data_IF_547340049994
#
_entry.id   IF_547340049994
#
_cell.length_a   1.000
_cell.length_b   1.000
_cell.length_c   1.000
_cell.angle_alpha   90.00
_cell.angle_beta   90.00
_cell.angle_gamma   90.00
#
_symmetry.space_group_name_H-M   'P 1'
#
loop_
_entity.id
_entity.type
_entity.pdbx_description
1 polymer ?
#
# COMPACT_ATOMS: atom_id res chain seq x y z
N UNK A 1 -52.93 -52.93 -50.53
CA UNK A 1 -51.95 -53.06 -49.25
C UNK A 1 -50.70 -52.64 -49.70
N UNK A 2 -51.06 -51.41 -49.37
CA UNK A 2 -49.17 -50.26 -49.29
C UNK A 2 -48.15 -50.64 -48.00
N UNK A 3 -46.95 -50.96 -48.11
CA UNK A 3 -45.96 -51.61 -46.95
C UNK A 3 -45.95 -49.41 -46.07
N UNK A 4 -46.12 -49.49 -44.68
CA UNK A 4 -45.64 -48.46 -44.13
C UNK A 4 -44.23 -48.53 -44.09
N UNK A 5 -43.33 -47.20 -44.35
CA UNK A 5 -42.32 -47.18 -44.13
C UNK A 5 -41.77 -46.44 -42.73
N UNK A 6 -41.28 -46.96 -41.99
CA UNK A 6 -41.27 -46.29 -40.47
C UNK A 6 -39.22 -46.04 -40.66
N UNK A 7 -39.38 -44.94 -40.85
CA UNK A 7 -38.28 -44.31 -40.88
C UNK A 7 -37.89 -44.09 -39.02
N UNK A 8 -36.60 -44.92 -38.71
CA UNK A 8 -35.78 -44.62 -37.80
C UNK A 8 -35.37 -43.62 -37.41
N UNK A 9 -35.85 -42.44 -36.40
CA UNK A 9 -35.52 -41.42 -35.99
C UNK A 9 -34.18 -41.88 -35.17
N UNK A 10 -33.05 -41.59 -35.69
CA UNK A 10 -32.11 -41.47 -34.80
C UNK A 10 -31.79 -40.45 -33.96
N UNK A 11 -31.02 -40.57 -32.62
CA UNK A 11 -31.12 -39.33 -31.74
C UNK A 11 -30.04 -38.70 -32.14
N UNK A 12 -30.45 -37.64 -31.77
CA UNK A 12 -28.77 -36.54 -32.17
C UNK A 12 -28.30 -36.49 -31.27
N UNK A 13 -26.80 -37.23 -31.47
CA UNK A 13 -25.63 -37.15 -30.44
C UNK A 13 -26.09 -35.70 -29.90
N UNK A 14 -25.65 -35.67 -28.30
CA UNK A 14 -25.54 -34.43 -27.62
C UNK A 14 -24.79 -33.68 -28.17
N UNK A 15 -24.67 -32.61 -28.88
CA UNK A 15 -23.27 -31.39 -29.18
C UNK A 15 -22.99 -31.51 -28.35
N UNK A 16 -21.41 -32.08 -28.34
CA UNK A 16 -20.77 -31.88 -27.57
C UNK A 16 -19.95 -30.33 -27.14
N UNK A 17 -19.99 -29.96 -25.55
CA UNK A 17 -19.38 -28.59 -25.21
C UNK A 17 -18.32 -28.51 -26.04
N UNK A 18 -18.45 -27.55 -26.41
CA UNK A 18 -16.72 -27.08 -27.52
C UNK A 18 -15.78 -27.01 -26.59
N UNK A 19 -14.33 -27.59 -26.90
CA UNK A 19 -13.37 -28.19 -26.16
C UNK A 19 -12.69 -26.44 -25.87
N UNK A 20 -12.30 -26.33 -24.97
CA UNK A 20 -12.10 -24.96 -24.60
C UNK A 20 -10.37 -24.92 -25.03
N UNK A 21 -9.98 -24.05 -25.33
CA UNK A 21 -8.68 -23.54 -26.67
C UNK A 21 -7.69 -23.18 -25.58
N UNK A 22 -6.77 -23.71 -25.94
CA UNK A 22 -5.33 -23.29 -24.84
C UNK A 22 -4.85 -22.44 -25.99
N UNK A 23 -4.80 -21.27 -25.43
CA UNK A 23 -4.34 -19.55 -25.62
C UNK A 23 -2.53 -19.64 -25.42
N UNK A 24 -2.33 -20.19 -24.67
CA UNK A 24 -0.67 -20.35 -24.35
C UNK A 24 -0.20 -21.35 -23.10
N UNK A 25 0.94 -22.00 -23.98
CA UNK A 25 1.86 -23.05 -22.73
C UNK A 25 2.63 -22.03 -21.87
N UNK A 26 2.81 -22.33 -20.67
CA UNK A 26 3.87 -21.96 -19.71
C UNK A 26 4.32 -23.01 -19.00
N UNK A 27 5.55 -23.31 -18.84
CA UNK A 27 6.06 -24.58 -18.41
C UNK A 27 5.53 -26.10 -18.64
N UNK A 28 5.18 -26.96 -17.57
CA UNK A 28 4.16 -27.58 -17.40
C UNK A 28 2.65 -27.00 -17.40
N UNK A 29 2.12 -26.01 -17.39
CA UNK A 29 1.14 -25.84 -17.12
C UNK A 29 0.15 -24.75 -18.66
N UNK A 30 -1.10 -24.72 -18.97
CA UNK A 30 -1.58 -24.02 -19.70
C UNK A 30 -2.63 -22.75 -18.84
N UNK A 31 -2.82 -21.76 -19.85
CA UNK A 31 -3.28 -20.61 -20.13
C UNK A 31 -4.84 -20.71 -21.11
N UNK A 32 -6.10 -20.98 -20.88
CA UNK A 32 -7.47 -21.19 -21.30
C UNK A 32 -7.80 -20.13 -22.03
N UNK A 33 -8.76 -20.37 -23.25
CA UNK A 33 -9.55 -19.37 -23.79
C UNK A 33 -10.27 -18.49 -22.68
N UNK A 34 -10.90 -19.55 -21.66
CA UNK A 34 -12.42 -18.84 -20.74
C UNK A 34 -11.43 -17.94 -20.07
N UNK A 35 -10.07 -18.41 -19.58
CA UNK A 35 -9.71 -17.79 -18.32
C UNK A 35 -9.11 -16.54 -18.68
N UNK A 36 -8.59 -16.43 -20.32
CA UNK A 36 -8.31 -14.80 -20.67
C UNK A 36 -9.69 -14.33 -20.97
N UNK A 37 -10.54 -14.62 -21.59
CA UNK A 37 -11.82 -14.19 -21.68
C UNK A 37 -12.31 -13.32 -20.00
N UNK A 38 -12.27 -14.24 -19.59
CA UNK A 38 -12.89 -14.08 -17.95
C UNK A 38 -12.23 -12.90 -17.12
N UNK A 39 -10.66 -12.85 -17.62
CA UNK A 39 -9.67 -11.79 -17.06
C UNK A 39 -10.21 -10.50 -17.98
N UNK A 40 -9.89 -10.64 -19.06
CA UNK A 40 -10.23 -9.31 -19.89
C UNK A 40 -11.89 -8.52 -19.65
N UNK A 41 -12.84 -9.53 -19.07
CA UNK A 41 -13.98 -9.24 -18.90
C UNK A 41 -13.99 -8.51 -17.26
N UNK A 42 -13.00 -9.04 -16.56
CA UNK A 42 -13.04 -8.23 -15.48
C UNK A 42 -12.24 -6.94 -15.48
N UNK A 43 -11.40 -6.80 -15.94
CA UNK A 43 -11.04 -5.37 -16.39
C UNK A 43 -12.12 -4.57 -17.29
N UNK A 44 -12.41 -5.39 -17.97
CA UNK A 44 -14.02 -4.16 -18.43
C UNK A 44 -15.06 -3.80 -17.54
N UNK A 45 -15.27 -4.54 -16.80
CA UNK A 45 -16.46 -4.56 -15.26
C UNK A 45 -15.15 -2.93 -14.54
N UNK A 46 -14.46 -3.22 -13.77
CA UNK A 46 -13.62 -2.73 -13.58
C UNK A 46 -13.66 -1.01 -14.24
N UNK A 47 -13.31 -1.15 -15.09
CA UNK A 47 -13.73 0.49 -15.48
C UNK A 47 -15.25 0.62 -16.63
N UNK A 48 -16.41 0.00 -16.10
CA UNK A 48 -17.11 0.34 -16.72
C UNK A 48 -17.85 1.77 -16.35
N UNK A 49 -18.20 2.43 -17.35
CA UNK A 49 -18.31 3.94 -17.24
C UNK A 49 -17.31 4.66 -17.48
N UNK A 50 -16.24 3.86 -17.94
CA UNK A 50 -14.84 4.69 -18.30
C UNK A 50 -14.23 3.89 -19.52
N UNK A 51 -14.93 3.53 -20.26
CA UNK A 51 -14.36 2.42 -21.51
C UNK A 51 -13.06 3.04 -22.56
N UNK A 52 -13.75 4.30 -22.67
CA UNK A 52 -12.83 5.19 -23.16
C UNK A 52 -11.00 5.49 -23.01
N UNK A 53 -11.04 4.69 -21.42
CA UNK A 53 -9.60 4.67 -20.72
C UNK A 53 -8.92 3.02 -21.07
N UNK A 54 -10.05 2.36 -21.80
CA UNK A 54 -8.82 1.35 -22.18
C UNK A 54 -8.59 1.08 -22.95
N UNK A 55 -7.34 0.14 -23.58
CA UNK A 55 -6.28 0.14 -24.85
C UNK A 55 -7.56 -0.57 -25.75
N UNK A 56 -7.17 -0.44 -27.15
CA UNK A 56 -8.31 -1.44 -27.95
C UNK A 56 -7.69 -2.77 -27.79
N UNK A 57 -8.89 -3.57 -28.40
CA UNK A 57 -9.02 -5.02 -27.50
C UNK A 57 -8.08 -5.93 -27.69
N UNK A 58 -7.37 -6.01 -28.92
CA UNK A 58 -6.43 -6.64 -28.54
C UNK A 58 -5.21 -6.28 -28.27
N UNK A 59 -4.86 -5.39 -27.81
CA UNK A 59 -3.43 -4.29 -26.62
C UNK A 59 -4.21 -4.92 -25.40
N UNK A 60 -4.93 -5.02 -25.02
CA UNK A 60 -5.75 -5.37 -23.59
C UNK A 60 -5.91 -6.64 -23.49
N UNK A 61 -6.28 -7.79 -24.46
CA UNK A 61 -6.41 -9.21 -24.31
C UNK A 61 -4.45 -9.49 -23.89
N UNK A 62 -3.55 -8.96 -25.13
CA UNK A 62 -2.12 -9.04 -25.03
C UNK A 62 -1.74 -8.70 -23.11
N UNK A 63 -2.29 -7.30 -22.77
CA UNK A 63 -1.63 -7.40 -21.38
C UNK A 63 -2.18 -8.30 -20.21
N UNK A 64 -3.82 -8.51 -20.37
CA UNK A 64 -4.04 -9.45 -19.74
C UNK A 64 -3.63 -10.90 -19.91
N UNK A 65 -3.23 -11.07 -20.86
CA UNK A 65 -2.34 -12.91 -21.06
C UNK A 65 -1.18 -12.18 -20.65
N UNK A 66 -0.19 -11.24 -20.49
CA UNK A 66 1.15 -11.02 -20.08
C UNK A 66 0.79 -11.51 -18.46
N UNK A 67 -0.12 -10.84 -17.92
CA UNK A 67 -0.29 -10.83 -16.60
C UNK A 67 -0.65 -11.99 -15.66
N UNK A 68 -1.77 -12.95 -16.69
CA UNK A 68 -1.96 -14.52 -16.47
C UNK A 68 -0.59 -14.81 -16.58
N UNK A 69 0.13 -14.76 -17.31
CA UNK A 69 1.91 -16.08 -17.77
C UNK A 69 2.39 -15.52 -16.57
N UNK A 70 2.66 -14.44 -16.27
CA UNK A 70 3.18 -14.05 -14.90
C UNK A 70 3.11 -14.41 -13.59
N UNK A 71 1.68 -14.09 -13.43
CA UNK A 71 1.04 -15.34 -12.41
C UNK A 71 1.04 -16.46 -12.25
N UNK A 72 0.95 -17.46 -13.54
CA UNK A 72 1.16 -18.51 -13.42
C UNK A 72 2.23 -19.22 -13.14
N UNK A 73 3.67 -18.45 -13.61
CA UNK A 73 4.66 -18.22 -13.35
C UNK A 73 5.13 -18.51 -11.66
N UNK A 74 4.67 -17.26 -11.24
CA UNK A 74 5.00 -16.65 -9.61
C UNK A 74 3.97 -18.19 -8.88
N UNK A 75 2.98 -18.26 -9.35
CA UNK A 75 2.13 -19.71 -8.52
C UNK A 75 3.19 -21.02 -8.50
N UNK A 76 3.75 -21.75 -9.95
CA UNK A 76 4.92 -22.65 -9.94
C UNK A 76 6.29 -22.14 -9.47
N UNK A 77 6.62 -21.38 -8.86
CA UNK A 77 7.49 -20.93 -8.59
C UNK A 77 7.59 -20.80 -7.09
N UNK A 78 6.74 -20.19 -6.69
CA UNK A 78 6.01 -20.60 -4.95
C UNK A 78 6.18 -21.85 -4.35
N UNK A 79 5.29 -22.63 -5.34
CA UNK A 79 4.90 -24.65 -5.51
C UNK A 79 6.34 -25.14 -5.05
N UNK A 80 7.33 -24.53 -6.30
CA UNK A 80 8.92 -24.96 -5.85
C UNK A 80 9.64 -24.62 -4.91
N UNK A 81 9.28 -23.63 -4.27
CA UNK A 81 9.96 -23.07 -3.20
C UNK A 81 8.98 -23.39 -1.53
N UNK A 82 7.86 -24.50 -1.95
CA UNK A 82 7.00 -24.65 -0.72
C UNK A 82 6.95 -24.25 0.04
N UNK A 83 6.11 -23.09 -0.88
CA UNK A 83 5.03 -22.13 -0.15
C UNK A 83 3.99 -22.21 -0.56
N UNK A 84 3.05 -22.98 0.73
CA UNK A 84 1.64 -23.62 0.50
C UNK A 84 0.57 -22.37 0.88
N UNK A 85 -0.39 -22.16 1.02
CA UNK A 85 -1.61 -21.84 1.06
C UNK A 85 -2.66 -22.90 2.03
N UNK A 86 -2.95 -22.49 3.04
CA UNK A 86 -4.33 -23.35 3.74
C UNK A 86 -5.28 -23.12 3.25
N UNK A 87 -6.40 -23.80 3.45
CA UNK A 87 -7.67 -23.57 3.61
C UNK A 87 -8.05 -22.68 4.34
N UNK A 88 -7.28 -22.66 5.55
CA UNK A 88 -7.70 -21.67 6.75
C UNK A 88 -7.17 -20.39 6.18
N UNK A 89 -6.21 -20.34 5.72
CA UNK A 89 -5.78 -18.67 5.30
C UNK A 89 -6.50 -18.26 4.06
N UNK A 90 -7.04 -18.82 3.38
CA UNK A 90 -8.20 -18.43 2.49
C UNK A 90 -9.23 -17.82 2.86
N UNK A 91 -9.75 -19.39 4.61
CA UNK A 91 -11.22 -18.84 5.00
C UNK A 91 -10.45 -17.56 5.79
N UNK A 92 -9.66 -17.34 6.39
CA UNK A 92 -9.58 -15.90 6.98
C UNK A 92 -9.16 -14.72 6.18
N UNK A 93 -8.84 -14.86 4.61
CA UNK A 93 -8.63 -13.86 3.71
C UNK A 93 -9.88 -13.30 3.58
N UNK A 94 -11.43 -14.79 3.07
CA UNK A 94 -12.78 -14.40 2.94
C UNK A 94 -13.37 -13.55 3.94
N UNK A 95 -13.20 -13.93 5.27
CA UNK A 95 -13.55 -12.82 6.52
C UNK A 95 -12.80 -11.96 6.53
N UNK A 96 -11.91 -11.19 6.36
CA UNK A 96 -11.16 -10.20 5.96
C UNK A 96 -11.65 -9.48 4.72
N UNK A 97 -12.06 -9.74 4.05
CA UNK A 97 -12.77 -9.08 2.72
C UNK A 97 -14.16 -9.17 3.26
N UNK A 98 -15.11 -9.78 4.07
CA UNK A 98 -16.61 -9.57 4.17
C UNK A 98 -16.62 -8.31 5.20
N UNK A 99 -15.61 -8.60 5.99
CA UNK A 99 -15.43 -7.53 7.27
C UNK A 99 -15.23 -6.01 6.08
N UNK A 100 -14.35 -5.82 5.67
CA UNK A 100 -13.84 -4.83 4.72
C UNK A 100 -15.11 -4.35 4.25
N UNK A 101 -16.23 -5.20 3.21
CA UNK A 101 -17.14 -4.55 2.72
C UNK A 101 -18.23 -4.69 3.80
N UNK A 102 -18.48 -5.06 5.00
CA UNK A 102 -19.55 -5.00 6.04
C UNK A 102 -20.42 -6.19 5.82
N UNK A 103 -20.03 -6.85 5.84
CA UNK A 103 -20.86 -8.46 4.78
C UNK A 103 -20.46 -9.99 6.03
N UNK A 104 -21.19 -10.63 5.93
CA UNK A 104 -20.94 -12.00 6.60
C UNK A 104 -20.16 -12.92 5.42
N UNK A 105 -19.56 -13.79 5.62
CA UNK A 105 -19.06 -14.54 4.84
C UNK A 105 -20.22 -14.87 3.82
N UNK A 106 -21.05 -15.33 4.37
CA UNK A 106 -22.32 -16.35 3.85
C UNK A 106 -22.78 -15.41 2.71
N UNK A 107 -23.05 -13.56 3.36
CA UNK A 107 -23.29 -12.27 2.42
C UNK A 107 -22.67 -12.17 1.39
N UNK A 108 -21.27 -12.10 1.61
CA UNK A 108 -20.18 -12.20 0.18
C UNK A 108 -19.96 -13.25 -0.81
N UNK A 109 -20.71 -14.27 -0.10
CA UNK A 109 -20.73 -15.56 -1.22
C UNK A 109 -21.91 -15.61 -1.86
N UNK A 110 -22.85 -14.63 -1.15
CA UNK A 110 -24.30 -14.88 -1.97
C UNK A 110 -23.72 -14.08 -3.17
N UNK A 111 -23.37 -12.54 -3.33
CA UNK A 111 -23.02 -11.46 -3.50
C UNK A 111 -22.08 -11.99 -5.15
N UNK A 112 -20.93 -12.83 -4.53
CA UNK A 112 -20.13 -13.23 -5.43
C UNK A 112 -21.01 -14.15 -6.48
N UNK A 113 -21.64 -14.92 -5.86
CA UNK A 113 -22.64 -15.75 -6.81
C UNK A 113 -23.73 -15.24 -7.69
N UNK A 114 -24.26 -14.25 -7.10
CA UNK A 114 -25.21 -13.22 -7.94
C UNK A 114 -24.26 -12.48 -9.00
N UNK A 115 -23.37 -12.34 -9.04
CA UNK A 115 -22.30 -11.57 -9.91
C UNK A 115 -21.65 -12.53 -11.17
N UNK A 116 -22.15 -13.50 -10.98
CA UNK A 116 -22.35 -14.71 -11.92
C UNK A 116 -20.90 -15.36 -11.66
N UNK A 117 -20.02 -15.44 -11.02
CA UNK A 117 -18.58 -15.88 -10.28
C UNK A 117 -19.15 -17.16 -9.51
N UNK A 118 -18.20 -18.36 -9.54
CA UNK A 118 -18.28 -19.64 -8.62
C UNK A 118 -17.61 -19.19 -7.84
N UNK A 119 -18.24 -19.06 -6.66
CA UNK A 119 -17.48 -19.52 -5.08
C UNK A 119 -16.25 -19.61 -4.78
N UNK A 120 -15.93 -21.06 -5.19
CA UNK A 120 -14.97 -21.78 -5.66
C UNK A 120 -14.08 -21.18 -6.75
N UNK A 121 -14.46 -20.53 -7.64
CA UNK A 121 -13.06 -19.64 -8.36
C UNK A 121 -12.44 -18.42 -7.66
N UNK A 122 -13.65 -18.00 -6.84
CA UNK A 122 -13.23 -16.70 -5.94
C UNK A 122 -12.58 -17.38 -4.75
N UNK A 123 -12.57 -18.24 -4.24
CA UNK A 123 -11.38 -18.91 -3.36
C UNK A 123 -10.19 -19.34 -4.36
N UNK A 124 -9.67 -19.97 -4.87
CA UNK A 124 -8.77 -19.92 -5.86
C UNK A 124 -8.22 -19.04 -6.14
N UNK A 125 -9.05 -17.84 -6.72
CA UNK A 125 -8.15 -16.58 -6.87
C UNK A 125 -7.59 -15.46 -5.27
N UNK A 126 -8.18 -15.68 -4.32
CA UNK A 126 -7.70 -15.57 -3.31
C UNK A 126 -6.79 -16.61 -2.80
N UNK A 127 -6.52 -17.95 -3.19
CA UNK A 127 -5.22 -18.86 -3.01
C UNK A 127 -4.29 -18.23 -3.88
N UNK A 128 -4.54 -17.98 -4.80
CA UNK A 128 -3.39 -17.55 -5.67
C UNK A 128 -2.98 -16.32 -5.16
N UNK A 129 -3.59 -14.59 -4.62
CA UNK A 129 -2.74 -13.99 -4.52
C UNK A 129 -2.31 -14.08 -3.49
N UNK A 130 -2.70 -14.97 -2.32
CA UNK A 130 -2.28 -15.03 -0.70
C UNK A 130 -0.72 -15.71 -1.31
N UNK A 131 -0.57 -16.58 -2.63
CA UNK A 131 0.47 -17.39 -2.62
C UNK A 131 1.55 -16.61 -3.43
N UNK A 132 1.18 -15.70 -4.09
CA UNK A 132 1.87 -14.38 -5.26
C UNK A 132 2.62 -13.67 -4.05
N UNK A 133 1.83 -12.80 -3.00
CA UNK A 133 2.44 -12.24 -1.76
C UNK A 133 2.64 -12.74 -0.98
N UNK A 134 2.87 -14.06 -0.64
CA UNK A 134 3.90 -14.65 0.09
C UNK A 134 5.65 -14.92 -0.76
N UNK A 135 5.45 -15.39 -1.76
CA UNK A 135 6.72 -15.20 -2.75
C UNK A 135 6.75 -14.03 -2.57
N UNK A 136 6.65 -12.90 -2.80
CA UNK A 136 7.03 -11.12 -3.29
C UNK A 136 7.59 -11.05 -2.12
N UNK A 137 7.05 -11.75 -0.36
CA UNK A 137 7.60 -11.51 0.63
C UNK A 137 9.08 -12.32 0.89
N UNK A 138 8.82 -13.49 0.56
CA UNK A 138 10.47 -14.08 0.85
C UNK A 138 11.50 -13.72 -0.18
N UNK A 139 11.21 -13.17 -1.50
CA UNK A 139 12.50 -12.68 -2.60
C UNK A 139 12.49 -11.36 -1.98
N UNK A 140 11.64 -10.30 -0.93
CA UNK A 140 12.10 -9.25 -0.55
C UNK A 140 13.01 -9.32 0.90
N UNK A 141 12.86 -10.27 1.84
CA UNK A 141 13.44 -11.09 2.66
C UNK A 141 14.34 -11.08 2.40
N UNK A 142 14.96 -12.42 1.58
CA UNK A 142 16.25 -12.71 1.37
C UNK A 142 17.21 -11.99 0.78
N UNK A 143 16.47 -10.82 -0.35
CA UNK A 143 16.85 -9.87 -1.32
C UNK A 143 17.76 -8.49 -0.76
N UNK A 144 16.99 -7.91 0.19
CA UNK A 144 16.72 -6.77 0.32
C UNK A 144 17.38 -6.24 2.30
N UNK A 145 18.72 -5.65 1.96
CA UNK A 145 18.74 -5.00 3.53
C UNK A 145 19.03 -3.49 3.33
N UNK A 146 18.89 -2.96 4.14
CA UNK A 146 18.61 -1.07 4.66
C UNK A 146 20.05 -0.80 5.03
N UNK A 147 21.22 -0.32 4.38
CA UNK A 147 22.26 -0.21 5.30
C UNK A 147 22.79 1.21 6.15
N UNK A 148 23.05 1.51 6.87
CA UNK A 148 23.61 3.15 8.05
C UNK A 148 24.09 3.78 6.91
N UNK A 149 24.87 3.56 5.74
CA UNK A 149 25.40 4.36 4.99
C UNK A 149 24.61 4.79 3.61
N UNK A 150 24.09 3.44 3.50
CA UNK A 150 22.77 4.15 2.28
C UNK A 150 21.79 5.36 3.23
N UNK A 151 21.38 4.92 4.16
CA UNK A 151 20.64 5.91 5.04
C UNK A 151 21.86 7.77 4.99
N UNK A 152 22.68 7.49 5.81
CA UNK A 152 23.46 8.58 5.80
C UNK A 152 23.59 9.27 4.21
N UNK A 153 24.01 8.60 3.20
CA UNK A 153 24.11 9.21 1.88
C UNK A 153 22.91 10.02 1.39
N UNK A 154 21.11 9.11 1.65
CA UNK A 154 20.38 9.65 1.38
C UNK A 154 19.54 11.27 2.06
N UNK A 155 20.35 11.20 3.44
CA UNK A 155 20.01 12.32 4.50
C UNK A 155 20.85 13.17 3.77
N UNK A 156 22.21 12.93 3.84
CA UNK A 156 23.18 13.89 3.10
C UNK A 156 23.11 14.67 1.75
N UNK A 157 21.83 14.16 0.77
CA UNK A 157 22.19 14.21 -0.61
C UNK A 157 21.38 15.56 -0.44
N UNK A 158 21.87 16.26 -1.40
CA UNK A 158 21.09 17.61 -1.87
C UNK A 158 19.60 17.98 -2.04
N UNK A 159 18.65 16.90 -2.35
CA UNK A 159 17.49 16.47 -2.76
C UNK A 159 16.68 16.35 -1.68
N UNK A 160 17.27 15.74 -0.46
CA UNK A 160 16.65 15.81 1.32
C UNK A 160 16.56 16.40 1.87
N UNK A 161 18.01 17.41 1.68
CA UNK A 161 18.26 18.87 2.38
C UNK A 161 17.56 19.65 1.93
N UNK A 162 16.56 19.82 0.70
CA UNK A 162 16.11 20.86 0.39
C UNK A 162 14.52 21.15 1.24
N UNK A 163 14.23 20.26 2.08
CA UNK A 163 13.28 19.90 2.75
C UNK A 163 11.63 19.48 1.81
N UNK A 164 11.11 20.39 2.39
CA UNK A 164 9.83 19.90 2.09
C UNK A 164 9.61 21.82 0.88
N UNK A 165 8.25 21.41 -0.09
CA UNK A 165 8.45 22.24 -1.21
C UNK A 165 6.54 22.21 -0.94
N UNK A 166 6.10 23.23 -1.24
CA UNK A 166 4.53 23.23 -1.47
C UNK A 166 4.34 23.59 -2.71
N UNK A 167 3.71 22.70 -4.12
CA UNK A 167 3.88 22.82 -5.45
C UNK A 167 2.56 22.81 -5.97
N UNK A 168 2.02 23.81 -6.75
CA UNK A 168 0.79 23.52 -7.57
C UNK A 168 1.50 23.22 -8.95
N UNK A 169 0.33 22.35 -9.61
CA UNK A 169 0.74 22.12 -11.22
C UNK A 169 0.02 22.55 -12.70
N UNK A 170 0.23 22.69 -13.56
CA UNK A 170 -0.42 22.01 -14.48
C UNK A 170 0.37 21.06 -15.73
N UNK A 171 -0.61 20.29 -15.62
CA UNK A 171 -0.47 18.89 -16.72
C UNK A 171 -1.35 19.14 -17.67
N UNK A 172 -0.48 19.33 -19.21
CA UNK A 172 -1.04 18.99 -20.41
C UNK A 172 -0.46 17.22 -21.11
N UNK A 173 -1.65 16.70 -20.70
CA UNK A 173 -1.73 15.02 -21.08
C UNK A 173 -1.12 15.08 -22.53
N UNK A 174 -0.45 14.51 -22.73
CA UNK A 174 0.00 13.62 -24.03
C UNK A 174 -1.01 12.25 -24.42
N UNK A 175 -2.09 11.98 -25.22
CA UNK A 175 -2.36 10.72 -25.76
C UNK A 175 -1.55 9.45 -25.82
N UNK A 176 -2.28 8.48 -25.16
CA UNK A 176 -1.02 7.40 -25.64
C UNK A 176 -1.26 7.08 -26.78
N UNK A 177 -0.22 6.84 -27.55
CA UNK A 177 0.21 6.15 -28.96
C UNK A 177 0.01 7.82 -29.88
N UNK A 178 0.31 9.04 -29.13
CA UNK A 178 0.52 10.25 -30.10
C UNK A 178 1.22 10.30 -30.85
N UNK A 179 0.64 10.69 -32.23
CA UNK A 179 2.00 11.28 -33.09
C UNK A 179 2.69 12.63 -33.02
N UNK A 180 3.76 12.85 -33.89
CA UNK A 180 4.33 13.99 -33.69
C UNK A 180 3.31 14.70 -33.69
N UNK A 181 2.73 14.91 -34.02
CA UNK A 181 1.15 16.19 -34.08
C UNK A 181 0.57 16.40 -32.97
N UNK A 182 0.03 15.39 -32.75
CA UNK A 182 -0.40 15.69 -31.33
C UNK A 182 0.78 16.06 -30.12
N UNK A 183 1.77 15.00 -29.94
CA UNK A 183 2.78 16.00 -28.97
C UNK A 183 2.78 17.32 -29.13
N UNK A 184 2.96 17.93 -30.64
CA UNK A 184 3.77 19.13 -30.54
C UNK A 184 2.24 20.08 -30.29
N UNK A 185 1.19 19.30 -30.65
CA UNK A 185 -0.50 19.89 -30.08
C UNK A 185 -0.53 20.37 -28.65
N UNK A 186 -0.14 19.10 -27.56
CA UNK A 186 0.76 19.62 -26.75
C UNK A 186 1.13 20.20 -26.01
N UNK A 187 2.49 20.17 -26.77
CA UNK A 187 4.04 21.30 -26.21
C UNK A 187 3.19 22.86 -26.38
N UNK A 188 2.57 22.99 -27.90
CA UNK A 188 1.93 24.26 -28.02
C UNK A 188 1.16 24.91 -27.01
N UNK A 189 -0.20 24.18 -26.95
CA UNK A 189 -0.84 24.22 -25.44
C UNK A 189 -0.31 24.36 -24.02
N UNK A 190 0.84 23.71 -23.90
CA UNK A 190 1.66 24.34 -22.32
C UNK A 190 2.41 25.60 -22.35
N UNK A 191 2.79 25.63 -24.01
CA UNK A 191 3.68 27.26 -24.14
C UNK A 191 2.25 28.52 -23.91
N UNK A 192 0.93 28.26 -24.46
CA UNK A 192 0.22 29.47 -24.18
C UNK A 192 -0.60 29.09 -22.74
N UNK A 193 0.01 28.28 -21.64
CA UNK A 193 -0.64 28.66 -20.62
C UNK A 193 0.58 29.10 -20.17
N UNK A 194 1.93 28.96 -19.91
CA UNK A 194 2.94 29.49 -19.74
C UNK A 194 3.25 30.95 -20.14
N UNK A 195 3.12 31.23 -21.10
CA UNK A 195 2.18 32.86 -21.73
C UNK A 195 1.36 33.64 -21.31
N UNK A 196 0.24 32.99 -21.01
CA UNK A 196 -0.53 33.45 -20.20
C UNK A 196 -0.31 33.65 -18.73
N UNK A 197 0.71 32.51 -17.59
CA UNK A 197 1.57 32.98 -16.60
C UNK A 197 1.60 34.28 -16.62
N UNK A 198 2.84 34.44 -17.24
CA UNK A 198 4.21 35.57 -18.11
C UNK A 198 3.32 36.75 -18.24
N UNK A 199 2.51 36.90 -18.76
CA UNK A 199 1.44 37.72 -18.97
C UNK A 199 0.27 38.26 -17.42
N UNK A 200 0.64 37.64 -16.95
CA UNK A 200 -0.36 37.94 -15.70
C UNK A 200 -1.08 37.63 -15.08
N UNK A 201 -2.10 36.39 -15.87
CA UNK A 201 -3.09 35.14 -15.38
C UNK A 201 -2.11 34.55 -13.90
N UNK A 202 -2.72 34.30 -13.26
CA UNK A 202 -2.94 33.79 -11.99
C UNK A 202 -3.25 32.38 -12.16
N UNK A 203 -1.79 31.56 -11.25
CA UNK A 203 -1.57 30.27 -12.00
C UNK A 203 -2.81 29.28 -11.75
N UNK A 204 -3.45 29.82 -10.62
CA UNK A 204 -4.29 28.54 -10.15
C UNK A 204 -5.75 28.74 -11.01
N UNK A 205 -5.95 29.98 -12.30
CA UNK A 205 -6.31 30.48 -12.84
C UNK A 205 -6.02 29.66 -14.10
N UNK A 206 -5.09 29.64 -14.57
CA UNK A 206 -4.16 28.66 -15.77
C UNK A 206 -4.36 27.36 -15.42
N UNK A 207 -4.10 26.90 -14.02
CA UNK A 207 -4.11 25.54 -14.08
C UNK A 207 -6.04 25.64 -14.08
N UNK A 208 -6.96 26.21 -13.76
CA UNK A 208 -8.54 25.73 -14.49
C UNK A 208 -8.73 25.76 -16.36
N UNK A 209 -8.03 26.69 -16.41
CA UNK A 209 -8.04 26.85 -17.88
C UNK A 209 -7.34 25.90 -18.96
N UNK A 210 -6.09 25.38 -18.18
CA UNK A 210 -5.04 24.69 -18.98
C UNK A 210 -4.96 23.37 -18.76
N UNK A 211 -5.10 23.02 -17.43
CA UNK A 211 -4.52 21.76 -16.87
C UNK A 211 -5.56 20.45 -17.28
N UNK A 212 -5.24 19.40 -17.37
CA UNK A 212 -5.79 18.12 -17.82
C UNK A 212 -5.67 17.09 -16.23
N UNK A 213 -5.07 17.70 -15.51
CA UNK A 213 -5.32 17.04 -14.35
C UNK A 213 -6.37 17.00 -13.28
N UNK A 214 -6.71 16.00 -12.87
CA UNK A 214 -7.72 16.17 -11.88
C UNK A 214 -8.04 16.84 -10.66
N UNK A 215 -6.51 17.16 -10.32
CA UNK A 215 -6.91 18.80 -9.28
C UNK A 215 -6.79 20.01 -10.03
N UNK A 216 -7.15 20.07 -11.52
CA UNK A 216 -7.19 21.27 -12.19
C UNK A 216 -8.19 22.61 -11.48
N UNK A 217 -9.38 22.03 -10.92
CA UNK A 217 -10.09 22.46 -10.84
C UNK A 217 -10.31 23.05 -9.32
N UNK A 218 -9.17 22.47 -8.44
CA UNK A 218 -8.44 23.10 -7.10
C UNK A 218 -7.23 24.07 -7.74
N UNK A 219 -6.89 24.94 -8.98
CA UNK A 219 -6.06 25.42 -8.79
C UNK A 219 -4.33 24.63 -9.14
N UNK A 220 -4.72 23.02 -9.22
CA UNK A 220 -3.73 22.67 -9.51
C UNK A 220 -2.50 22.68 -8.51
N UNK A 221 -3.16 22.51 -7.48
CA UNK A 221 -2.64 22.52 -5.68
C UNK A 221 -2.16 21.01 -5.04
N UNK A 222 -0.65 20.96 -5.14
CA UNK A 222 -0.18 19.70 -5.13
C UNK A 222 0.32 19.37 -4.16
N UNK A 223 -0.17 20.68 -2.62
CA UNK A 223 0.35 20.80 -1.39
C UNK A 223 1.66 20.27 -1.36
N UNK A 224 1.84 20.61 -0.01
CA UNK A 224 3.08 20.25 0.32
C UNK A 224 3.70 18.91 0.33
N UNK A 225 4.86 18.60 -0.50
CA UNK A 225 5.67 17.33 -0.89
C UNK A 225 7.21 17.61 -0.25
N UNK A 226 7.50 16.35 0.00
CA UNK A 226 8.69 16.23 0.68
C UNK A 226 9.77 16.22 -1.00
N UNK A 227 11.25 16.64 -1.11
CA UNK A 227 11.94 16.98 -2.06
C UNK A 227 11.89 15.64 -2.57
N UNK A 228 12.80 14.42 -1.88
CA UNK A 228 12.62 13.20 -2.37
C UNK A 228 11.47 12.31 -2.90
N UNK A 229 10.03 12.86 -2.69
CA UNK A 229 9.47 11.82 -3.27
C UNK A 229 9.18 12.82 -5.24
N UNK A 230 9.66 13.90 -4.91
CA UNK A 230 9.13 14.25 -6.35
C UNK A 230 10.23 13.77 -7.64
N UNK A 231 9.44 13.72 -8.98
CA UNK A 231 10.13 12.30 -9.95
C UNK A 231 11.52 13.37 -10.08
N UNK A 232 12.34 12.60 -10.44
CA UNK A 232 13.88 13.15 -10.75
C UNK A 232 13.74 13.76 -11.82
N UNK A 233 13.10 13.75 -13.13
CA UNK A 233 12.82 14.78 -13.98
C UNK A 233 12.56 15.96 -13.63
N UNK A 234 12.02 16.80 -12.58
CA UNK A 234 11.44 17.59 -12.02
C UNK A 234 12.59 18.27 -10.38
N UNK A 235 12.93 17.13 -10.61
CA UNK A 235 13.38 17.49 -9.26
C UNK A 235 14.59 18.39 -9.20
N UNK A 236 15.52 18.51 -10.37
CA UNK A 236 16.31 19.60 -10.53
C UNK A 236 16.13 20.47 -10.25
N UNK A 237 14.99 20.56 -11.36
CA UNK A 237 14.62 22.33 -11.63
C UNK A 237 13.73 22.86 -10.08
N UNK A 238 12.73 22.16 -9.22
CA UNK A 238 12.46 22.83 -8.75
C UNK A 238 13.70 23.03 -7.74
N UNK A 239 14.28 22.45 -7.11
CA UNK A 239 15.85 22.52 -6.10
C UNK A 239 16.61 24.02 -6.50
N UNK A 240 15.99 24.24 -8.14
CA UNK A 240 16.60 25.64 -8.10
C UNK A 240 16.25 27.03 -8.38
N UNK A 241 14.76 26.43 -7.57
CA UNK A 241 13.62 27.64 -7.84
C UNK A 241 13.41 28.51 -6.27
N UNK A 242 12.97 29.61 -6.19
CA UNK A 242 13.00 30.07 -5.38
C UNK A 242 10.72 30.32 -5.12
N UNK A 243 10.36 30.45 -3.55
CA UNK A 243 9.52 30.79 -3.60
C UNK A 243 8.21 31.19 -4.63
N UNK A 244 7.40 31.29 -5.07
CA UNK A 244 6.63 31.91 -6.07
C UNK A 244 7.13 31.95 -7.31
N UNK A 245 8.09 30.93 -7.99
CA UNK A 245 8.58 31.15 -9.59
C UNK A 245 8.10 29.81 -9.88
N UNK A 246 7.91 29.89 -11.64
CA UNK A 246 6.90 28.87 -12.29
C UNK A 246 7.99 28.69 -13.28
N UNK A 247 8.36 27.25 -13.48
CA UNK A 247 9.10 26.78 -14.54
C UNK A 247 8.77 26.91 -15.71
N UNK A 248 9.82 26.36 -16.46
CA UNK A 248 9.51 26.35 -18.32
C UNK A 248 8.25 24.89 -18.47
N UNK A 249 8.19 24.81 -19.20
CA UNK A 249 7.47 23.54 -19.67
C UNK A 249 8.17 22.31 -19.27
N UNK A 250 7.75 21.36 -18.59
CA UNK A 250 8.90 20.32 -18.44
C UNK A 250 8.30 19.12 -19.45
N UNK A 251 8.90 18.23 -19.67
CA UNK A 251 8.72 17.06 -20.42
C UNK A 251 8.37 16.23 -19.41
N UNK A 252 7.34 15.19 -18.76
CA UNK A 252 7.10 14.01 -18.24
C UNK A 252 6.12 12.97 -18.76
N UNK A 253 6.44 11.77 -18.19
CA UNK A 253 6.04 10.42 -18.61
C UNK A 253 4.50 10.51 -19.28
N UNK A 254 3.92 11.63 -18.85
CA UNK A 254 2.19 11.79 -18.97
C UNK A 254 1.61 13.08 -19.50
N UNK A 255 3.12 13.77 -19.85
CA UNK A 255 2.80 14.93 -20.85
C UNK A 255 3.72 16.54 -20.61
N UNK A 256 2.95 17.36 -20.49
CA UNK A 256 3.73 18.63 -20.20
C UNK A 256 3.41 18.99 -18.95
N UNK A 257 4.32 19.45 -18.01
CA UNK A 257 4.01 19.67 -17.08
C UNK A 257 4.74 20.97 -16.43
N UNK A 258 3.81 22.14 -16.03
CA UNK A 258 4.60 23.64 -15.64
C UNK A 258 4.22 23.69 -14.07
N UNK A 259 5.40 23.59 -13.23
CA UNK A 259 5.52 23.68 -11.74
C UNK A 259 5.55 25.15 -11.20
N UNK A 260 4.67 25.24 -10.21
CA UNK A 260 4.43 26.64 -9.58
C UNK A 260 5.54 26.04 -8.26
N UNK A 261 6.52 26.98 -7.98
CA UNK A 261 6.84 26.73 -6.26
C UNK A 261 6.37 27.80 -5.51
N UNK A 262 5.07 27.21 -4.58
CA UNK A 262 4.42 28.29 -4.16
C UNK A 262 5.28 28.42 -2.38
N UNK A 263 5.80 27.83 -2.01
CA UNK A 263 6.75 27.90 -1.04
C UNK A 263 7.53 26.63 -0.35
N UNK A 264 8.64 26.84 0.62
CA UNK A 264 9.77 25.63 0.67
C UNK A 264 9.93 26.03 2.01
N UNK A 265 9.84 24.73 2.97
CA UNK A 265 10.72 25.08 4.41
C UNK A 265 11.67 23.73 4.68
N UNK A 266 12.38 23.88 5.70
CA UNK A 266 13.30 22.40 5.96
C UNK A 266 11.96 21.81 7.00
N UNK A 267 12.36 20.53 6.71
CA UNK A 267 11.64 19.46 7.49
C UNK A 267 11.51 20.24 8.98
N UNK A 268 10.35 19.93 9.04
CA UNK A 268 9.70 20.75 10.76
C UNK A 268 10.72 19.66 11.64
N UNK A 269 10.96 20.19 12.95
CA UNK A 269 11.65 19.33 14.12
C UNK A 269 10.24 18.49 14.65
N UNK A 270 10.82 17.11 14.84
CA UNK A 270 9.70 15.94 15.07
C UNK A 270 9.91 16.23 17.37
N UNK A 271 9.74 17.48 17.90
CA UNK A 271 9.16 17.36 18.91
C UNK A 271 8.28 16.56 19.82
N UNK A 272 8.57 15.87 20.53
CA UNK A 272 7.61 14.92 20.91
C UNK A 272 8.03 14.98 22.33
N UNK A 273 6.34 15.15 23.04
CA UNK A 273 6.55 15.06 24.62
C UNK A 273 6.70 13.31 24.72
N UNK A 274 7.76 12.96 26.06
CA UNK A 274 8.05 11.40 26.45
C UNK A 274 7.41 11.77 28.04
N UNK A 275 7.03 10.68 28.38
CA UNK A 275 6.67 10.84 30.37
C UNK A 275 7.85 9.77 30.61
N UNK A 276 7.77 9.97 31.67
CA UNK A 276 8.61 8.73 32.80
C UNK A 276 7.84 8.68 33.75
N UNK A 277 7.38 7.49 34.02
CA UNK A 277 6.18 6.96 34.66
C UNK A 277 6.17 5.81 34.92
N UNK A 278 5.84 5.08 36.25
CA UNK A 278 6.12 3.96 36.83
C UNK A 278 4.58 3.55 37.22
N UNK A 279 4.10 1.40 37.07
CA UNK A 279 2.96 1.10 37.34
C UNK A 279 2.71 0.77 37.94
N UNK A 280 1.77 -0.03 38.22
CA UNK A 280 1.44 -1.10 39.24
C UNK A 280 0.35 -2.15 38.94
N UNK A 281 0.46 -3.30 37.98
CA UNK A 281 -0.52 -3.69 37.06
C UNK A 281 -1.45 -5.25 37.78
N UNK A 282 -2.40 -5.03 38.12
CA UNK A 282 -3.05 -6.20 38.85
C UNK A 282 -4.11 -6.86 37.78
N UNK A 283 -3.19 -8.14 37.24
CA UNK A 283 -3.83 -8.79 36.38
C UNK A 283 -5.08 -10.03 36.90
N UNK A 284 -6.13 -10.00 36.48
CA UNK A 284 -7.33 -10.84 36.96
C UNK A 284 -6.64 -12.40 36.56
N UNK A 285 -6.82 -13.66 37.04
CA UNK A 285 -6.48 -14.88 36.92
C UNK A 285 -7.22 -15.94 37.59
N UNK A 286 -6.98 -17.41 37.18
CA UNK A 286 -7.93 -18.51 38.40
C UNK A 286 -8.64 -18.10 39.07
N UNK A 287 -7.66 -17.36 40.04
CA UNK A 287 -7.37 -17.00 41.48
C UNK A 287 -7.87 -16.13 42.01
N UNK A 288 -7.82 -14.87 40.72
CA UNK A 288 -7.61 -13.82 41.10
C UNK A 288 -9.40 -13.27 39.91
N UNK A 289 -10.15 -12.90 40.73
CA UNK A 289 -11.50 -12.21 39.83
C UNK A 289 -11.67 -10.75 39.61
N UNK A 290 -11.80 -10.82 38.71
CA UNK A 290 -11.77 -9.21 38.00
C UNK A 290 -12.34 -8.24 38.87
N UNK A 291 -13.58 -8.49 40.07
CA UNK A 291 -13.64 -7.78 41.14
C UNK A 291 -12.58 -7.59 42.31
N UNK A 292 -12.07 -8.60 42.55
CA UNK A 292 -10.97 -8.38 43.49
C UNK A 292 -9.83 -8.04 43.00
N UNK A 293 -9.54 -8.19 41.72
CA UNK A 293 -8.24 -7.24 41.26
C UNK A 293 -8.83 -5.89 40.74
N UNK A 294 -10.26 -5.64 41.14
CA UNK A 294 -10.43 -3.85 41.43
C UNK A 294 -9.98 -3.41 42.52
N UNK A 295 -10.58 -4.18 44.05
CA UNK A 295 -10.79 -3.69 45.02
C UNK A 295 -9.56 -3.87 45.65
N UNK A 296 -7.90 -4.99 44.95
CA UNK A 296 -6.58 -4.70 45.31
C UNK A 296 -6.40 -3.69 44.83
N UNK A 297 -6.65 -3.07 43.39
CA UNK A 297 -6.11 -1.85 43.16
C UNK A 297 -6.46 -0.75 43.67
N UNK A 298 -7.64 -0.58 43.94
CA UNK A 298 -7.85 0.49 44.74
C UNK A 298 -7.72 0.46 46.08
N UNK A 299 -7.33 -0.87 47.05
CA UNK A 299 -6.35 -0.63 48.39
C UNK A 299 -5.05 -0.31 48.23
N UNK A 300 -4.39 -0.57 47.27
CA UNK A 300 -3.26 -0.30 47.24
C UNK A 300 -3.27 1.13 46.27
N UNK A 301 -3.87 1.87 46.08
CA UNK A 301 -3.84 3.36 45.45
C UNK A 301 -3.94 4.03 47.30
N UNK A 302 -4.84 3.55 47.97
CA UNK A 302 -5.40 3.98 49.22
C UNK A 302 -4.26 3.64 49.88
N UNK A 303 -3.31 2.98 50.11
CA UNK A 303 -1.83 2.56 50.89
C UNK A 303 -1.02 3.91 49.95
N UNK A 304 -0.73 4.25 49.04
CA UNK A 304 -0.21 5.01 48.17
C UNK A 304 -0.70 6.29 48.54
N UNK A 305 -1.64 6.82 48.84
CA UNK A 305 -2.59 8.45 48.79
C UNK A 305 -2.57 8.48 50.30
N UNK A 306 -3.17 7.54 51.23
CA UNK A 306 -3.33 7.91 52.01
C UNK A 306 -2.29 7.69 53.57
N UNK A 307 -1.68 6.56 52.99
CA UNK A 307 -0.94 5.92 53.98
C UNK A 307 0.85 6.37 53.53
N UNK A 308 0.67 6.68 52.57
CA UNK A 308 2.10 7.21 52.01
C UNK A 308 3.15 6.09 52.03
N UNK A 309 2.86 5.04 51.84
CA UNK A 309 4.08 3.94 51.58
C UNK A 309 4.15 4.39 49.74
N UNK A 310 5.42 3.70 50.04
CA UNK A 310 6.28 3.82 48.88
C UNK A 310 5.74 2.41 47.62
N UNK A 311 5.53 3.89 46.66
CA UNK A 311 5.01 2.87 45.29
C UNK A 311 5.79 1.75 45.03
N UNK A 312 7.31 2.08 44.77
CA UNK A 312 8.07 0.92 43.97
C UNK A 312 8.04 -0.69 45.10
N UNK A 313 8.21 -0.35 46.30
CA UNK A 313 8.02 -1.21 47.67
C UNK A 313 6.64 -2.13 46.63
N UNK A 314 5.62 -1.21 46.80
CA UNK A 314 4.14 -2.16 46.72
C UNK A 314 3.92 -2.62 44.54
N UNK A 315 4.87 -1.87 43.99
CA UNK A 315 4.57 -2.24 42.77
C UNK A 315 5.63 -3.96 42.18
N UNK A 316 7.04 -3.57 43.36
CA UNK A 316 7.53 -5.02 43.63
C UNK A 316 7.01 -6.38 44.24
N UNK A 317 6.06 -5.92 45.35
CA UNK A 317 5.14 -6.91 46.02
C UNK A 317 3.98 -7.91 45.28
N UNK A 318 3.57 -5.99 44.35
CA UNK A 318 2.22 -6.98 44.01
C UNK A 318 1.52 -6.79 42.81
N UNK A 319 2.70 -6.18 41.48
CA UNK A 319 2.48 -6.21 40.05
C UNK A 319 2.74 -6.95 39.69
N UNK A 320 1.68 -7.58 38.63
CA UNK A 320 2.26 -8.91 37.26
C UNK A 320 2.54 -8.39 36.16
N UNK A 321 3.06 -6.86 36.04
CA UNK A 321 3.65 -6.63 35.40
C UNK A 321 5.24 -7.16 34.96
N UNK A 322 5.59 -8.40 34.28
CA UNK A 322 6.98 -8.82 34.32
C UNK A 322 7.70 -8.23 33.89
N UNK A 323 7.51 -6.93 33.13
CA UNK A 323 8.85 -6.19 32.65
C UNK A 323 9.43 -5.16 33.44
N UNK A 324 8.42 -4.68 34.73
CA UNK A 324 8.50 -3.34 35.28
C UNK A 324 8.54 -3.71 36.80
N UNK A 325 7.84 -4.90 37.33
CA UNK A 325 7.74 -5.07 38.31
C UNK A 325 9.10 -5.71 39.64
N UNK A 326 9.74 -6.12 39.16
CA UNK A 326 11.10 -6.07 39.99
C UNK A 326 11.94 -4.48 40.07
N UNK A 327 11.86 -3.94 39.02
CA UNK A 327 12.50 -2.38 39.28
C UNK A 327 11.46 -1.35 40.06
N UNK A 328 10.16 -2.10 41.06
CA UNK A 328 9.61 -0.91 41.14
C UNK A 328 8.56 -0.19 40.38
N UNK A 329 8.56 -0.84 38.92
CA UNK A 329 6.82 -0.57 38.63
C UNK A 329 8.01 0.39 37.08
N UNK A 330 8.96 0.83 37.18
CA UNK A 330 9.76 2.01 36.53
C UNK A 330 9.75 1.17 35.19
N UNK A 331 9.03 2.39 34.37
CA UNK A 331 8.59 2.07 32.67
C UNK A 331 9.96 3.21 32.10
N UNK A 332 10.74 3.86 32.37
CA UNK A 332 11.64 4.66 31.91
C UNK A 332 10.52 6.01 31.24
N UNK A 333 11.62 6.27 30.13
CA UNK A 333 11.35 7.63 29.38
C UNK A 333 10.82 6.90 28.12
N UNK A 334 9.29 7.00 27.74
CA UNK A 334 8.62 6.79 26.53
C UNK A 334 7.78 7.74 26.21
N UNK A 335 7.43 7.39 24.99
CA UNK A 335 6.11 8.04 24.14
C UNK A 335 4.54 7.92 24.31
N UNK A 336 4.36 8.99 24.62
CA UNK A 336 2.59 8.62 25.28
C UNK A 336 2.02 7.11 24.65
N UNK A 337 1.98 6.72 23.60
CA UNK A 337 1.72 5.65 22.80
C UNK A 337 2.09 4.36 23.13
N UNK A 338 3.05 4.47 23.74
CA UNK A 338 4.40 3.11 23.64
C UNK A 338 3.71 1.91 23.81
N UNK A 339 2.91 2.36 25.47
CA UNK A 339 2.16 1.44 26.65
C UNK A 339 0.93 1.37 26.10
N UNK A 340 0.56 1.70 25.13
CA UNK A 340 -1.09 1.56 24.48
C UNK A 340 -1.66 2.54 24.40
N UNK A 341 -2.76 3.59 24.02
CA UNK A 341 -3.63 4.48 23.77
C UNK A 341 -4.12 4.86 25.14
N UNK A 342 -5.07 3.96 25.99
CA UNK A 342 -5.38 4.26 27.49
C UNK A 342 -4.28 4.82 28.95
N UNK A 343 -2.91 4.09 28.70
CA UNK A 343 -2.45 4.33 29.53
C UNK A 343 -1.82 5.67 29.06
N UNK A 344 -1.15 5.91 27.80
CA UNK A 344 -1.01 7.40 27.52
C UNK A 344 -1.90 8.33 27.68
N UNK A 345 -3.02 8.37 27.29
CA UNK A 345 -4.10 9.50 27.78
C UNK A 345 -4.05 9.50 29.17
N UNK A 346 -4.12 8.63 29.97
CA UNK A 346 -3.95 8.52 31.26
C UNK A 346 -3.32 9.60 32.08
N UNK A 347 -1.67 8.97 31.77
CA UNK A 347 -0.13 9.88 31.98
C UNK A 347 -0.61 11.07 31.00
N UNK A 348 -0.81 11.41 30.44
CA UNK A 348 -1.23 13.30 29.80
C UNK A 348 -2.00 13.75 30.86
N UNK A 349 -3.13 13.27 31.65
CA UNK A 349 -4.36 13.66 32.47
C UNK A 349 -3.23 14.60 33.52
N UNK A 350 -2.09 13.22 33.84
CA UNK A 350 -1.37 13.93 35.21
C UNK A 350 -0.84 14.55 35.29
N UNK A 351 -0.18 15.63 36.68
CA UNK A 351 0.83 15.92 36.69
C UNK A 351 2.10 15.72 37.27
N UNK A 352 3.07 15.69 36.91
CA UNK A 352 4.55 15.19 37.52
C UNK A 352 4.46 14.77 39.09
N UNK A 353 4.87 13.82 39.43
CA UNK A 353 4.41 13.15 40.83
C UNK A 353 3.01 12.65 41.25
N UNK A 354 2.13 12.89 40.37
CA UNK A 354 0.31 12.58 40.40
C UNK A 354 0.13 10.74 40.03
N UNK A 355 -0.40 10.57 41.53
CA UNK A 355 -0.67 8.95 41.25
C UNK A 355 -2.05 9.18 40.17
N UNK A 356 -2.42 8.13 39.16
CA UNK A 356 -3.73 8.12 38.65
C UNK A 356 -4.37 6.93 39.71
N UNK A 357 -5.60 7.42 39.45
CA UNK A 357 -7.46 6.26 40.10
C UNK A 357 -7.22 5.06 39.29
N UNK A 358 -7.20 3.99 40.24
CA UNK A 358 -7.35 2.78 39.33
C UNK A 358 -7.78 2.58 38.15
N UNK A 359 -7.37 2.38 36.97
CA UNK A 359 -8.46 2.26 36.23
C UNK A 359 -7.82 0.93 35.24
N UNK A 360 -9.27 0.48 33.98
CA UNK A 360 -8.96 -0.79 33.60
C UNK A 360 -8.33 -0.32 32.34
N UNK A 361 -7.39 -1.89 31.55
CA UNK A 361 -7.37 -2.18 30.15
C UNK A 361 -7.50 -3.46 30.28
N UNK A 362 -7.62 -3.75 28.55
CA UNK A 362 -7.30 -4.98 28.91
C UNK A 362 -6.48 -6.32 29.29
N UNK A 363 -5.47 -5.57 29.86
CA UNK A 363 -4.41 -6.24 30.48
C UNK A 363 -4.81 -6.22 31.99
N UNK A 364 -5.61 -5.91 32.47
CA UNK A 364 -5.79 -5.64 33.96
C UNK A 364 -6.11 -4.15 34.72
N UNK A 365 -6.15 -4.38 35.90
CA UNK A 365 -6.22 -2.81 36.73
C UNK A 365 -4.71 -2.28 36.88
N UNK A 366 -4.74 -0.80 36.52
CA UNK A 366 -3.63 -0.44 36.66
C UNK A 366 -3.47 0.58 37.60
N UNK A 367 -2.50 1.64 37.96
CA UNK A 367 -2.50 2.48 38.98
C UNK A 367 -0.94 2.95 38.34
N UNK A 368 -1.35 4.06 38.20
CA UNK A 368 0.09 5.30 37.04
C UNK A 368 0.80 5.89 38.34
N UNK A 369 2.31 6.57 38.20
CA UNK A 369 2.29 7.69 38.92
C UNK A 369 3.29 7.84 37.79
N UNK A 370 2.68 9.41 37.24
CA UNK A 370 3.82 10.49 36.39
C UNK A 370 5.06 10.81 37.07
N UNK A 371 6.54 10.42 36.85
CA UNK A 371 7.65 11.20 37.67
C UNK A 371 7.84 11.97 37.17
N UNK A 372 7.87 11.91 35.32
CA UNK A 372 8.32 13.58 35.03
C UNK A 372 7.36 13.62 33.33
N UNK A 373 7.84 14.88 32.99
CA UNK A 373 7.43 15.30 31.39
C UNK A 373 8.58 15.56 30.95
N UNK A 374 9.00 15.75 29.62
CA UNK A 374 9.94 16.14 28.88
C UNK A 374 9.64 16.53 27.29
N UNK A 375 9.91 16.93 26.45
CA UNK A 375 10.25 17.32 25.20
C UNK A 375 11.48 16.60 24.54
N UNK A 376 11.13 16.11 23.56
CA UNK A 376 12.54 14.85 23.10
C UNK A 376 12.39 15.55 21.56
N UNK A 377 13.34 15.81 20.85
CA UNK A 377 13.87 16.36 19.73
C UNK A 377 13.94 14.80 18.59
N UNK A 378 12.85 14.46 18.68
CA UNK A 378 12.69 12.95 17.38
C UNK A 378 13.24 13.20 16.00
N UNK A 379 13.51 14.65 15.67
CA UNK A 379 13.90 14.78 14.33
C UNK A 379 14.85 13.86 13.65
N UNK A 380 15.94 13.29 13.86
CA UNK A 380 16.75 12.77 13.48
C UNK A 380 16.50 11.32 13.24
N UNK A 381 16.07 10.96 14.35
CA UNK A 381 15.37 9.22 14.43
C UNK A 381 14.33 9.15 13.40
N UNK A 382 13.27 9.92 13.25
CA UNK A 382 12.29 9.67 12.36
C UNK A 382 13.07 10.09 10.77
N UNK A 383 13.90 11.22 10.60
CA UNK A 383 14.14 11.00 9.14
C UNK A 383 14.53 9.84 8.79
N UNK A 384 15.54 9.12 9.67
CA UNK A 384 16.46 7.88 9.39
C UNK A 384 15.42 6.83 9.01
N UNK A 385 14.32 6.38 10.09
CA UNK A 385 13.55 5.22 9.86
C UNK A 385 12.70 5.50 8.73
N UNK A 386 12.17 7.08 7.97
CA UNK A 386 11.48 7.63 7.06
C UNK A 386 12.78 6.95 6.03
N UNK A 387 13.77 7.24 5.98
CA UNK A 387 14.91 7.04 4.93
C UNK A 387 15.14 5.55 4.76
N UNK A 388 15.01 5.00 5.12
CA UNK A 388 15.52 3.44 5.83
C UNK A 388 13.95 2.93 5.40
N UNK A 389 12.59 3.12 5.20
CA UNK A 389 11.62 2.88 4.72
C UNK A 389 11.71 3.12 3.24
N UNK A 390 12.01 4.35 3.20
CA UNK A 390 12.09 4.85 1.71
C UNK A 390 12.54 4.20 0.92
N UNK A 391 14.02 3.71 1.25
CA UNK A 391 15.00 2.60 0.68
C UNK A 391 14.37 1.56 0.19
N UNK A 392 14.10 1.11 1.41
CA UNK A 392 13.38 -0.22 2.03
C UNK A 392 12.36 -0.72 -0.02
N UNK A 393 11.45 0.42 0.42
CA UNK A 393 10.44 -0.04 -0.71
C UNK A 393 11.09 0.12 -1.86
N UNK A 394 11.80 1.30 -2.25
CA UNK A 394 12.63 1.42 -3.45
C UNK A 394 13.51 0.12 -4.25
N UNK A 395 13.76 -0.65 -3.05
CA UNK A 395 14.75 -1.89 -3.16
C UNK A 395 13.95 -3.12 -3.45
N UNK A 396 13.37 -3.14 -2.87
CA UNK A 396 11.81 -4.28 -2.47
C UNK A 396 11.40 -4.04 -4.05
N UNK A 397 10.53 -3.03 -4.45
CA UNK A 397 10.13 -2.89 -6.14
C UNK A 397 11.03 -3.06 -6.86
N UNK A 398 12.29 -3.05 -7.19
CA UNK A 398 13.52 -3.08 -7.89
C UNK A 398 13.57 -4.83 -7.29
N UNK A 399 13.86 -5.18 -6.64
CA UNK A 399 14.44 -6.37 -6.65
C UNK A 399 13.19 -7.47 -7.20
N UNK A 400 12.15 -7.31 -6.46
CA UNK A 400 10.64 -7.94 -6.99
C UNK A 400 10.78 -8.28 -8.85
N UNK A 401 11.24 -6.18 -9.11
CA UNK A 401 10.89 -6.72 -10.97
C UNK A 401 12.08 -7.22 -11.13
N UNK A 402 12.97 -7.14 -10.76
CA UNK A 402 14.08 -8.34 -11.14
C UNK A 402 14.06 -9.43 -11.40
N UNK A 403 13.60 -9.96 -10.26
CA UNK A 403 13.23 -11.53 -9.76
C UNK A 403 11.72 -11.65 -11.25
N UNK A 404 11.26 -11.20 -11.62
CA UNK A 404 9.92 -11.42 -12.24
C UNK A 404 10.35 -11.28 -13.63
N UNK A 405 11.67 -10.38 -13.81
CA UNK A 405 11.93 -10.24 -15.41
C UNK A 405 13.19 -12.02 -15.53
N UNK A 406 13.35 -12.39 -14.51
CA UNK A 406 14.62 -13.29 -14.62
C UNK A 406 13.39 -14.83 -14.67
N UNK A 407 12.59 -14.66 -14.02
CA UNK A 407 11.48 -15.57 -13.78
C UNK A 407 10.76 -16.02 -15.22
N UNK A 408 10.51 -14.60 -16.16
CA UNK A 408 9.81 -14.54 -17.46
C UNK A 408 11.11 -15.64 -18.33
N UNK A 409 12.36 -14.62 -18.19
CA UNK A 409 13.42 -15.11 -19.04
C UNK A 409 13.85 -16.53 -19.17
N UNK A 410 13.86 -17.30 -17.99
CA UNK A 410 13.95 -18.64 -17.75
C UNK A 410 12.96 -19.20 -17.80
N UNK A 411 11.97 -19.30 -18.00
CA UNK A 411 10.33 -20.18 -18.53
C UNK A 411 10.03 -19.95 -20.16
N UNK A 412 9.85 -21.40 -20.03
CA UNK A 412 8.95 -21.67 -21.29
C UNK A 412 7.68 -21.27 -21.74
N UNK A 413 7.46 -20.10 -22.94
CA UNK A 413 6.16 -19.53 -22.70
C UNK A 413 6.05 -19.64 -24.37
N UNK A 414 4.87 -20.30 -24.71
CA UNK A 414 4.82 -20.27 -26.09
C UNK A 414 2.76 -20.05 -26.18
N UNK A 415 3.15 -19.05 -26.91
CA UNK A 415 1.17 -18.29 -27.42
C UNK A 415 0.96 -19.03 -28.40
N UNK A 416 0.20 -19.71 -28.45
CA UNK A 416 -0.65 -20.19 -29.55
C UNK A 416 -1.76 -19.41 -30.57
N UNK A 417 -2.07 -18.25 -29.88
CA UNK A 417 -2.80 -17.43 -30.73
C UNK A 417 -1.59 -16.51 -31.75
N UNK A 418 -2.07 -16.75 -32.98
CA UNK A 418 -0.99 -15.73 -33.99
C UNK A 418 -1.09 -14.55 -33.80
N UNK A 419 -2.29 -13.84 -33.29
CA UNK A 419 -2.94 -12.03 -33.16
C UNK A 419 -2.12 -11.64 -31.45
N UNK A 420 -1.75 -12.56 -30.73
CA UNK A 420 -1.33 -12.29 -29.45
C UNK A 420 0.16 -12.27 -29.74
N UNK A 421 0.98 -13.20 -30.65
CA UNK A 421 2.25 -13.16 -30.50
C UNK A 421 3.31 -12.04 -31.48
N UNK A 422 2.56 -11.15 -32.34
CA UNK A 422 3.20 -10.24 -32.99
C UNK A 422 3.52 -9.53 -32.10
N UNK A 423 3.12 -9.09 -30.89
CA UNK A 423 2.88 -7.91 -30.31
C UNK A 423 4.04 -7.59 -29.37
N UNK A 424 4.58 -9.54 -28.89
CA UNK A 424 6.00 -9.53 -28.55
C UNK A 424 7.36 -9.30 -28.91
N UNK A 425 7.09 -9.47 -30.48
CA UNK A 425 8.21 -9.35 -31.26
C UNK A 425 8.74 -7.86 -31.48
N UNK A 426 7.71 -7.00 -31.26
CA UNK A 426 8.01 -5.33 -31.46
C UNK A 426 8.37 -4.99 -29.85
N UNK A 427 8.37 -5.60 -28.86
CA UNK A 427 8.66 -5.04 -27.86
C UNK A 427 10.00 -5.63 -27.43
N UNK A 428 10.48 -6.86 -27.73
CA UNK A 428 11.99 -7.27 -27.92
C UNK A 428 12.60 -6.70 -28.79
N UNK A 429 12.06 -5.99 -29.68
CA UNK A 429 13.20 -5.43 -31.12
C UNK A 429 13.30 -3.90 -30.47
N UNK A 430 12.62 -3.64 -29.37
CA UNK A 430 12.72 -1.65 -29.18
C UNK A 430 13.75 -1.81 -28.01
N UNK A 431 14.51 -2.27 -27.65
CA UNK A 431 15.47 -2.50 -26.68
C UNK A 431 17.09 -3.55 -27.01
N UNK A 432 17.48 -2.76 -28.27
CA UNK A 432 18.49 -3.19 -28.29
C UNK A 432 19.44 -1.82 -28.23
N UNK A 433 20.99 -1.57 -27.85
CA UNK A 433 22.00 -0.71 -27.38
C UNK A 433 21.60 0.92 -27.57
#
# INVERSE_FOLDING_TARGET
>A
MLPAHAQMLTPAAPAGQPLDRIVAVVNDDVILQSELNDAVTSVQQQYAGHTEQLPPMNVLQQQVLDRLVLMRLQIQKAQDQGIHVSDADVDQAIQGVAEQNKLTPEQLRAQVEQSGSSFAAFRQQLSDQITVQRLHQSVVQDSVSVTDSEIDNLLSSPTYKAGEVHLAHIQISIPGGADAAAIQASQTKAEQALAAIKGGMDFNAAAIRYSDASDALDGGDLGWRRMDEIPAAFADTIGSMKAGDVSPALRGPTGFHIIKLIDQRQGSRKMVTEFHARQILIKPSELVTPAQAEQKAKDLYNRIINKHEDFATLAKENSKDDTTANVGGDMGWFQPQAWGATIGKQLGALKDNEVSQPFQSEAGWHILQRLGSRESDLTVQTERDQARQAIGTRKSEQAYDDYLRDLRSNAYINILVPELREADSQAAAGTSP
#
